data_IF_654645168456
#
_entry.id   IF_654645168456
#
_cell.length_a   1.000
_cell.length_b   1.000
_cell.length_c   1.000
_cell.angle_alpha   90.00
_cell.angle_beta   90.00
_cell.angle_gamma   90.00
#
_symmetry.space_group_name_H-M   'P 1'
#
loop_
_entity.id
_entity.type
_entity.pdbx_description
1 polymer ?
#
# COMPACT_ATOMS: atom_id res chain seq x y z
N UNK A 1 -75.32 22.16 -15.98
CA UNK A 1 -73.90 22.20 -16.22
C UNK A 1 -73.45 20.67 -16.33
N UNK A 2 -73.71 19.96 -17.27
CA UNK A 2 -73.07 18.96 -17.26
C UNK A 2 -71.63 18.67 -17.38
N UNK A 3 -71.06 18.55 -16.49
CA UNK A 3 -69.54 17.76 -16.16
C UNK A 3 -69.23 16.70 -16.86
N UNK A 4 -68.19 16.92 -17.82
CA UNK A 4 -68.00 15.43 -18.41
C UNK A 4 -67.15 14.55 -17.53
N UNK A 5 -66.88 13.42 -17.00
CA UNK A 5 -66.59 12.72 -16.48
C UNK A 5 -64.64 12.36 -17.42
N UNK A 6 -63.74 12.78 -16.30
CA UNK A 6 -62.58 12.69 -16.33
C UNK A 6 -61.75 11.70 -16.41
N UNK A 7 -61.59 11.15 -17.52
CA UNK A 7 -61.10 9.67 -18.31
C UNK A 7 -59.52 10.43 -18.16
N UNK A 8 -59.04 9.81 -17.00
CA UNK A 8 -57.34 9.77 -16.79
C UNK A 8 -56.49 9.31 -17.78
N UNK A 9 -57.32 7.81 -17.98
CA UNK A 9 -56.52 6.63 -18.96
C UNK A 9 -56.26 7.36 -19.98
N UNK A 10 -56.73 8.57 -20.60
CA UNK A 10 -56.68 9.18 -21.87
C UNK A 10 -55.57 10.71 -21.56
N UNK A 11 -55.54 10.81 -20.73
CA UNK A 11 -54.15 11.80 -20.39
C UNK A 11 -53.18 11.35 -20.97
N UNK A 12 -52.17 12.33 -21.67
CA UNK A 12 -50.64 11.58 -22.18
C UNK A 12 -50.01 11.65 -21.33
N UNK A 13 -49.68 12.01 -20.02
CA UNK A 13 -49.14 11.80 -19.11
C UNK A 13 -49.38 10.89 -18.25
N UNK A 14 -50.29 10.09 -18.20
CA UNK A 14 -50.74 8.33 -18.29
C UNK A 14 -50.37 7.60 -19.08
N UNK A 15 -50.70 8.12 -19.95
CA UNK A 15 -50.01 6.66 -21.09
C UNK A 15 -48.21 6.85 -21.00
N UNK A 16 -47.74 7.38 -20.46
CA UNK A 16 -46.33 7.71 -21.17
C UNK A 16 -45.98 7.91 -19.75
N UNK A 17 -45.91 7.82 -18.43
CA UNK A 17 -45.18 7.50 -17.21
C UNK A 17 -44.67 6.01 -16.92
N UNK A 18 -45.59 5.33 -17.27
CA UNK A 18 -45.47 3.74 -16.59
C UNK A 18 -44.50 3.21 -17.71
N UNK A 19 -44.19 3.92 -19.04
CA UNK A 19 -43.07 3.14 -20.16
C UNK A 19 -42.01 3.94 -19.56
N UNK A 20 -42.00 5.56 -19.07
CA UNK A 20 -40.65 5.71 -19.03
C UNK A 20 -40.75 5.41 -17.58
N UNK A 21 -41.12 4.77 -16.69
CA UNK A 21 -40.84 4.18 -15.17
C UNK A 21 -39.92 2.60 -15.67
N UNK A 22 -40.62 1.93 -16.48
CA UNK A 22 -40.19 0.42 -16.81
C UNK A 22 -38.96 0.97 -17.89
N UNK A 23 -38.68 2.00 -18.52
CA UNK A 23 -37.65 2.02 -19.10
C UNK A 23 -35.89 2.39 -18.11
N UNK A 24 -36.74 3.38 -17.58
CA UNK A 24 -35.64 3.52 -16.29
C UNK A 24 -34.99 2.49 -15.03
N UNK A 25 -36.25 1.55 -14.61
CA UNK A 25 -35.85 0.10 -14.19
C UNK A 25 -35.16 -0.58 -14.69
N UNK A 26 -35.58 -0.76 -15.90
CA UNK A 26 -34.84 -1.51 -17.27
C UNK A 26 -32.93 -1.28 -17.05
N UNK A 27 -32.78 0.03 -17.35
CA UNK A 27 -31.69 0.80 -17.39
C UNK A 27 -30.56 0.54 -15.82
N UNK A 28 -31.79 1.01 -14.68
CA UNK A 28 -31.06 0.72 -13.79
C UNK A 28 -30.62 -0.45 -13.01
N UNK A 29 -31.32 -1.54 -13.53
CA UNK A 29 -30.60 -3.30 -13.12
C UNK A 29 -30.35 -3.66 -14.07
N UNK A 30 -30.36 -3.37 -15.60
CA UNK A 30 -29.63 -3.71 -16.66
C UNK A 30 -28.26 -3.40 -16.80
N UNK A 31 -28.00 -2.62 -16.27
CA UNK A 31 -26.73 -2.00 -16.34
C UNK A 31 -25.83 -2.19 -14.44
N UNK A 32 -24.72 -3.02 -14.86
CA UNK A 32 -23.86 -3.85 -13.90
C UNK A 32 -22.00 -2.84 -14.07
N UNK A 33 -21.85 -2.42 -13.19
CA UNK A 33 -20.56 -1.57 -13.32
C UNK A 33 -19.99 -3.21 -12.09
N UNK A 34 -18.74 -3.80 -13.22
CA UNK A 34 -17.50 -4.52 -12.25
C UNK A 34 -16.44 -3.11 -12.01
N UNK A 35 -15.91 -2.89 -11.02
CA UNK A 35 -14.94 -2.57 -10.65
C UNK A 35 -13.79 -3.31 -10.72
N UNK A 36 -13.32 -2.57 -11.71
CA UNK A 36 -11.34 -2.80 -11.91
C UNK A 36 -10.90 -3.16 -10.53
N UNK A 37 -11.52 -4.14 -9.92
CA UNK A 37 -10.45 -4.16 -8.75
C UNK A 37 -8.90 -4.87 -9.10
N UNK A 38 -7.70 -3.90 -9.07
CA UNK A 38 -6.76 -3.76 -9.60
C UNK A 38 -6.29 -4.88 -8.95
N UNK A 39 -6.00 -6.39 -9.41
CA UNK A 39 -5.72 -7.75 -9.15
C UNK A 39 -3.80 -7.39 -9.25
N UNK A 40 -3.36 -6.31 -9.76
CA UNK A 40 -1.82 -5.93 -9.97
C UNK A 40 -1.67 -5.10 -9.09
N UNK A 41 -2.30 -4.53 -7.72
CA UNK A 41 -1.45 -3.74 -6.55
C UNK A 41 0.03 -4.60 -6.52
N UNK A 42 0.60 -4.42 -7.30
CA UNK A 42 2.05 -4.81 -6.52
C UNK A 42 2.64 -4.28 -5.27
N UNK A 43 2.84 -4.28 -4.30
CA UNK A 43 2.57 -3.98 -3.09
C UNK A 43 3.80 -3.54 -3.18
N UNK A 44 4.77 -2.00 -3.26
CA UNK A 44 5.59 -1.29 -3.42
C UNK A 44 6.46 -2.27 -2.45
N UNK A 45 7.46 -2.68 -2.69
CA UNK A 45 8.40 -3.40 -1.61
C UNK A 45 8.46 -1.91 -0.41
N UNK A 46 8.21 -2.80 1.36
CA UNK A 46 8.08 -1.71 2.23
C UNK A 46 9.83 -1.40 2.48
N UNK A 47 10.11 0.08 2.48
CA UNK A 47 11.11 0.31 2.60
C UNK A 47 11.77 0.07 4.19
N UNK A 48 12.01 -0.25 4.41
CA UNK A 48 13.18 -0.45 6.10
C UNK A 48 14.03 0.42 6.07
N UNK A 49 14.17 1.90 7.18
CA UNK A 49 14.62 2.88 6.88
C UNK A 49 15.45 2.65 9.10
N UNK A 50 16.98 2.05 9.15
CA UNK A 50 17.46 2.22 10.09
C UNK A 50 18.22 3.45 9.97
N UNK A 51 18.24 4.02 11.44
CA UNK A 51 19.12 5.62 12.02
C UNK A 51 20.48 4.93 12.39
N UNK A 52 20.85 5.72 11.45
CA UNK A 52 22.95 5.32 12.04
C UNK A 52 22.71 6.13 12.96
N UNK A 53 23.46 6.02 14.58
CA UNK A 53 23.89 7.04 15.22
C UNK A 53 25.17 7.24 15.19
N UNK A 54 26.07 6.91 14.19
CA UNK A 54 27.68 6.75 13.91
C UNK A 54 27.86 6.45 12.77
N UNK A 55 28.72 7.80 12.05
CA UNK A 55 29.04 7.58 10.45
C UNK A 55 30.36 6.92 10.32
N UNK A 56 30.82 6.45 9.37
CA UNK A 56 31.99 6.78 8.71
C UNK A 56 32.31 7.26 7.80
N UNK A 57 33.86 7.56 7.52
CA UNK A 57 34.70 8.76 6.61
C UNK A 57 34.35 7.58 5.28
N UNK A 58 34.70 6.38 5.47
CA UNK A 58 35.70 5.04 4.57
C UNK A 58 33.84 4.61 4.46
N UNK A 59 33.82 4.21 2.57
CA UNK A 59 32.32 3.77 2.37
C UNK A 59 32.62 2.08 2.46
N UNK A 60 31.41 1.70 2.46
CA UNK A 60 31.48 0.32 2.65
C UNK A 60 31.64 -0.59 1.64
N UNK A 61 32.33 -1.69 1.74
CA UNK A 61 32.80 -2.14 0.27
C UNK A 61 31.40 -3.12 -0.06
N UNK A 62 30.85 -3.36 0.87
CA UNK A 62 29.54 -4.16 0.33
C UNK A 62 28.54 -3.53 1.37
N UNK A 63 27.40 -3.12 0.02
CA UNK A 63 26.11 -2.20 0.55
C UNK A 63 24.66 -3.23 0.45
N UNK A 64 24.56 -3.77 1.72
CA UNK A 64 22.85 -4.49 1.33
C UNK A 64 21.61 -3.90 1.77
N UNK A 65 21.72 -2.90 2.45
CA UNK A 65 20.74 -1.66 3.14
C UNK A 65 21.33 -0.06 2.67
N UNK A 66 19.87 0.19 2.40
CA UNK A 66 20.10 1.66 1.66
C UNK A 66 20.15 2.65 3.19
N UNK A 67 21.09 3.78 3.57
CA UNK A 67 20.82 4.18 5.01
C UNK A 67 21.71 5.86 5.03
N UNK A 68 21.01 6.43 6.13
CA UNK A 68 21.76 7.95 5.87
C UNK A 68 22.89 8.66 6.00
N UNK A 69 24.01 7.40 6.29
CA UNK A 69 25.43 7.49 5.98
C UNK A 69 26.26 6.40 6.26
N UNK A 70 27.30 6.46 5.79
CA UNK A 70 28.23 5.31 5.72
C UNK A 70 28.20 4.68 6.97
N UNK A 71 28.21 3.33 6.85
CA UNK A 71 28.29 2.76 8.55
C UNK A 71 29.75 1.43 8.09
N UNK A 72 30.79 1.42 8.90
CA UNK A 72 31.16 0.07 8.77
C UNK A 72 30.24 -1.00 9.84
N UNK A 73 30.92 -2.03 9.79
CA UNK A 73 30.67 -3.09 11.00
C UNK A 73 31.84 -3.22 11.94
N UNK A 74 31.47 -2.88 13.40
CA UNK A 74 32.55 -2.59 14.11
C UNK A 74 32.79 -4.61 15.17
N UNK A 75 31.82 -4.97 14.40
CA UNK A 75 32.15 -6.48 15.25
C UNK A 75 32.78 -7.56 14.65
N UNK A 76 33.65 -8.46 15.27
CA UNK A 76 34.06 -9.77 14.91
C UNK A 76 33.31 -10.95 14.52
N UNK A 77 32.37 -10.42 14.09
CA UNK A 77 31.71 -11.68 13.66
C UNK A 77 31.39 -11.73 11.85
N UNK A 78 32.07 -13.49 11.62
CA UNK A 78 32.04 -13.57 10.42
C UNK A 78 30.82 -13.38 9.62
N UNK A 79 29.50 -13.45 10.85
CA UNK A 79 28.46 -13.49 9.94
C UNK A 79 27.66 -12.48 9.63
N UNK A 80 27.05 -12.04 9.15
CA UNK A 80 25.64 -11.28 9.23
C UNK A 80 24.88 -10.94 10.05
N UNK A 81 25.36 -10.10 11.24
CA UNK A 81 23.96 -9.79 12.21
C UNK A 81 23.28 -9.19 12.24
N UNK A 82 21.84 -8.92 12.55
CA UNK A 82 21.11 -7.32 12.85
C UNK A 82 21.46 -6.88 14.42
N UNK A 83 21.97 -6.05 13.83
CA UNK A 83 22.22 -4.97 14.99
C UNK A 83 21.10 -5.56 16.56
N UNK A 84 21.63 -5.76 17.81
CA UNK A 84 21.35 -5.96 18.72
C UNK A 84 20.94 -4.95 19.75
N UNK A 85 20.53 -4.36 20.79
CA UNK A 85 20.93 -3.59 21.62
C UNK A 85 21.39 -4.92 23.09
N UNK A 86 21.92 -4.87 23.95
CA UNK A 86 22.52 -5.36 25.19
C UNK A 86 21.17 -5.22 25.47
N UNK A 87 20.73 -6.31 26.57
CA UNK A 87 19.91 -6.56 27.21
C UNK A 87 20.17 -5.44 28.38
N UNK A 88 18.84 -4.47 28.45
CA UNK A 88 19.34 -3.70 29.91
C UNK A 88 19.30 -3.97 31.20
N UNK A 89 20.12 -5.65 31.40
CA UNK A 89 20.20 -5.77 32.85
C UNK A 89 20.48 -7.64 32.51
N UNK A 90 21.62 -7.96 33.72
CA UNK A 90 22.24 -9.35 33.49
C UNK A 90 20.98 -9.93 34.83
N UNK A 91 20.18 -9.11 35.78
CA UNK A 91 19.22 -9.44 36.47
C UNK A 91 17.49 -9.64 36.01
N UNK A 92 17.28 -10.44 36.39
CA UNK A 92 16.06 -10.73 36.08
C UNK A 92 15.32 -9.60 36.34
N UNK A 93 14.49 -8.90 35.82
CA UNK A 93 14.12 -8.04 36.40
C UNK A 93 12.35 -8.91 36.67
N UNK A 94 12.04 -8.43 37.82
CA UNK A 94 10.88 -9.32 38.67
C UNK A 94 9.12 -8.72 38.48
N UNK A 95 9.52 -7.38 37.50
CA UNK A 95 8.20 -6.88 36.57
C UNK A 95 8.04 -7.17 35.72
N UNK A 96 7.00 -7.89 35.26
CA UNK A 96 6.66 -7.91 33.68
C UNK A 96 6.82 -6.87 33.17
N UNK A 97 7.77 -7.15 31.94
CA UNK A 97 8.39 -5.86 31.77
C UNK A 97 7.22 -5.36 29.69
N UNK A 98 6.88 -4.69 29.95
CA UNK A 98 5.79 -4.24 28.85
C UNK A 98 6.84 -4.60 27.33
N UNK A 99 5.77 -5.86 26.63
CA UNK A 99 6.70 -6.34 25.48
C UNK A 99 6.41 -5.05 24.94
N UNK A 100 7.64 -4.56 23.80
CA UNK A 100 7.61 -4.15 22.73
C UNK A 100 6.22 -3.88 22.11
N UNK A 101 5.26 -3.36 21.70
CA UNK A 101 3.86 -3.71 20.97
C UNK A 101 4.61 -3.82 19.67
N UNK A 102 4.60 -4.74 19.11
CA UNK A 102 4.83 -4.81 17.82
C UNK A 102 3.82 -4.00 17.08
N UNK A 103 4.19 -2.80 16.22
CA UNK A 103 4.25 -1.36 15.92
C UNK A 103 2.99 -2.57 14.57
N UNK A 104 1.77 -2.28 15.26
CA UNK A 104 0.89 -2.28 13.52
C UNK A 104 0.99 -1.74 12.48
N UNK A 105 1.00 -2.28 11.46
CA UNK A 105 1.19 -1.33 10.66
C UNK A 105 0.32 0.14 9.96
N UNK A 106 0.97 0.77 10.68
CA UNK A 106 -0.17 2.12 10.56
C UNK A 106 -0.45 3.05 9.24
N UNK A 107 -0.39 1.64 8.48
CA UNK A 107 -0.72 1.94 6.68
C UNK A 107 -2.05 1.74 6.57
N UNK A 108 -3.29 3.15 6.23
CA UNK A 108 -4.36 3.02 6.08
C UNK A 108 -4.52 2.37 5.09
N UNK A 109 -5.40 1.05 4.58
CA UNK A 109 -5.69 -0.05 4.08
C UNK A 109 -6.46 1.01 2.69
N UNK A 110 -5.61 2.64 2.65
CA UNK A 110 -6.21 3.36 1.51
C UNK A 110 -4.92 2.84 0.54
N UNK A 111 -4.99 3.04 -0.73
CA UNK A 111 -3.90 3.00 -1.61
C UNK A 111 -3.55 4.52 -1.73
N UNK A 112 -2.23 4.59 -1.10
CA UNK A 112 -1.91 5.93 -1.27
C UNK A 112 -1.31 6.39 -2.64
N UNK A 113 -2.39 7.14 -3.61
CA UNK A 113 -1.74 7.56 -4.52
C UNK A 113 -0.35 7.85 -4.64
N UNK A 114 0.46 7.46 -4.46
CA UNK A 114 2.31 7.41 -4.43
C UNK A 114 2.35 8.29 -6.42
N UNK A 115 2.47 9.18 -6.55
CA UNK A 115 3.12 9.82 -7.86
C UNK A 115 4.75 9.67 -7.30
N UNK A 116 5.48 8.52 -7.87
CA UNK A 116 6.32 8.38 -8.06
C UNK A 116 7.49 9.39 -8.20
N UNK A 117 7.87 10.13 -7.32
CA UNK A 117 8.74 11.23 -7.71
C UNK A 117 10.50 10.34 -7.64
N UNK A 118 10.52 10.02 -8.63
CA UNK A 118 11.87 9.57 -9.17
C UNK A 118 13.08 10.39 -8.31
N UNK A 119 13.15 10.79 -7.31
CA UNK A 119 14.29 11.66 -6.89
C UNK A 119 15.67 10.39 -7.30
N UNK A 120 16.37 10.74 -8.70
CA UNK A 120 17.26 10.27 -8.80
C UNK A 120 18.19 11.01 -8.97
N UNK A 121 19.25 11.06 -7.80
CA UNK A 121 20.49 11.61 -8.15
C UNK A 121 21.70 10.86 -9.28
N UNK A 122 22.38 11.84 -9.57
CA UNK A 122 23.18 11.04 -11.06
C UNK A 122 24.68 10.78 -9.81
N UNK A 123 24.34 9.11 -9.57
CA UNK A 123 25.91 8.85 -8.77
C UNK A 123 25.97 7.68 -10.12
N UNK A 124 27.51 6.85 -10.52
CA UNK A 124 27.63 5.41 -10.70
C UNK A 124 27.41 4.91 -9.76
N UNK A 125 26.80 3.48 -9.74
CA UNK A 125 26.16 2.58 -9.00
C UNK A 125 27.23 1.25 -9.38
N UNK A 126 27.61 0.62 -8.63
CA UNK A 126 28.79 -0.70 -8.58
C UNK A 126 28.04 -1.87 -8.77
N UNK A 127 26.41 -2.04 -8.88
CA UNK A 127 25.60 -2.95 -8.80
C UNK A 127 25.27 -3.20 -10.03
N UNK A 128 25.00 -4.27 -10.32
CA UNK A 128 23.93 -4.65 -11.46
C UNK A 128 23.34 -5.68 -11.03
N UNK A 129 22.00 -5.41 -10.70
CA UNK A 129 21.09 -6.83 -10.31
C UNK A 129 20.29 -7.28 -11.69
N UNK A 130 21.14 -8.04 -11.83
CA UNK A 130 19.93 -9.20 -12.49
C UNK A 130 18.52 -9.72 -11.98
N UNK A 131 17.32 -8.73 -13.09
CA UNK A 131 16.29 -8.72 -12.91
C UNK A 131 16.15 -9.98 -13.59
N UNK A 132 15.85 -11.14 -12.60
CA UNK A 132 15.71 -12.80 -12.90
C UNK A 132 14.31 -12.90 -13.84
N UNK A 133 13.80 -13.45 -14.50
CA UNK A 133 12.06 -13.64 -15.05
C UNK A 133 11.30 -14.13 -13.77
N UNK A 134 10.05 -13.36 -13.53
CA UNK A 134 8.87 -13.76 -12.57
C UNK A 134 8.59 -15.18 -12.86
N UNK A 135 8.87 -15.79 -11.91
CA UNK A 135 8.27 -17.42 -12.18
C UNK A 135 6.75 -17.31 -12.65
N UNK A 136 6.42 -18.38 -13.47
CA UNK A 136 5.24 -18.43 -13.25
C UNK A 136 4.25 -19.22 -12.43
N UNK A 137 3.14 -18.42 -11.50
CA UNK A 137 2.50 -19.08 -10.68
C UNK A 137 1.86 -20.08 -11.17
N UNK A 138 1.67 -21.86 -10.33
CA UNK A 138 0.92 -22.68 -10.34
C UNK A 138 -0.28 -22.70 -9.14
#
# INVERSE_FOLDING_TARGET
>A
MSVLPINFADEPLAKTFPIAAVLHLALIFGVGFVPELQQNTKYAPVLDITLVQTHSEEAPDLVDFIAQANQQASGSSEEKNRPTSPLSSLMPIETEGESPLQSEASSPDTPLKMTPQIMTTKGETFKHIEKAPEQPED
#
